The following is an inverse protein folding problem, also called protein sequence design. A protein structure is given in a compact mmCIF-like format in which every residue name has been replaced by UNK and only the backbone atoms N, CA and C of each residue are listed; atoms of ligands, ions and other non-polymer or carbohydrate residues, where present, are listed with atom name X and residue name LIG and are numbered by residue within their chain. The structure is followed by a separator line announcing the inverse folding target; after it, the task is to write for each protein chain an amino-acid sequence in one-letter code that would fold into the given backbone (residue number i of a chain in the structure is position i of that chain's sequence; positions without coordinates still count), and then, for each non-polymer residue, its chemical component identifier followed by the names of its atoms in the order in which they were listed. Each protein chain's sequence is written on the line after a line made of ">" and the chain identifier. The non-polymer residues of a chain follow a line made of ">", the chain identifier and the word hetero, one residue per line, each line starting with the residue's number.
data_IF_364258166165
#
_entry.id   IF_364258166165
#
_cell.length_a   1.000
_cell.length_b   1.000
_cell.length_c   1.000
_cell.angle_alpha   90.00
_cell.angle_beta   90.00
_cell.angle_gamma   90.00
#
_symmetry.space_group_name_H-M   'P 1'
#
loop_
_entity.id
_entity.type
_entity.pdbx_description
1 polymer ?
#
# COMPACT_ATOMS: atom_id res chain seq x y z
N UNK A 1 19.56 -9.30 -24.17
CA UNK A 1 18.11 -9.19 -23.51
C UNK A 1 18.37 -8.34 -22.18
N UNK A 2 17.54 -6.83 -22.31
CA UNK A 2 17.88 -5.96 -21.21
C UNK A 2 17.17 -6.22 -19.77
N UNK A 3 18.54 -6.00 -18.68
CA UNK A 3 18.09 -6.34 -17.10
C UNK A 3 16.60 -5.11 -16.75
N UNK A 4 15.52 -5.77 -16.85
CA UNK A 4 13.99 -4.65 -15.97
C UNK A 4 14.95 -3.79 -14.87
N UNK A 5 14.37 -2.85 -14.68
CA UNK A 5 14.55 -1.88 -13.65
C UNK A 5 13.56 -1.52 -12.72
N UNK A 6 13.99 -2.69 -11.51
CA UNK A 6 13.17 -2.85 -9.94
C UNK A 6 13.09 -2.02 -9.25
N UNK A 7 13.70 -0.62 -9.30
CA UNK A 7 13.44 0.45 -8.20
C UNK A 7 12.07 0.93 -7.91
N UNK A 8 11.15 0.78 -8.57
CA UNK A 8 9.89 1.04 -8.56
C UNK A 8 9.38 -0.38 -7.78
N UNK A 9 9.66 -1.56 -7.95
CA UNK A 9 8.80 -2.28 -7.39
C UNK A 9 9.01 -2.10 -5.71
N UNK A 10 7.66 -2.19 -4.65
CA UNK A 10 7.85 -2.56 -3.42
C UNK A 10 7.83 -3.63 -2.48
N UNK A 11 7.72 -3.98 -1.47
CA UNK A 11 7.31 -5.38 -0.59
C UNK A 11 6.08 -4.95 -0.63
N UNK A 12 4.99 -5.77 -0.85
CA UNK A 12 3.59 -5.79 0.07
C UNK A 12 3.86 -5.70 1.40
N UNK A 13 2.72 -5.12 1.93
CA UNK A 13 2.71 -5.27 3.67
C UNK A 13 3.53 -4.86 4.27
N UNK A 14 4.60 -4.29 3.86
CA UNK A 14 5.42 -3.28 4.53
C UNK A 14 5.36 -2.16 5.27
N UNK A 15 5.81 -1.68 6.29
CA UNK A 15 5.53 -0.58 7.04
C UNK A 15 6.13 0.88 5.81
N UNK A 16 5.64 2.06 6.11
CA UNK A 16 5.69 3.45 4.98
C UNK A 16 5.52 4.15 5.97
N UNK A 17 6.08 5.44 6.07
CA UNK A 17 6.12 6.57 6.33
C UNK A 17 5.54 7.32 5.43
N UNK A 18 3.78 7.40 5.20
CA UNK A 18 3.79 8.30 4.43
C UNK A 18 3.33 9.69 4.47
N UNK A 19 3.76 10.17 3.74
CA UNK A 19 3.56 11.96 4.06
C UNK A 19 2.45 12.74 4.52
N UNK A 20 1.86 13.57 5.32
CA UNK A 20 1.05 14.11 5.20
C UNK A 20 0.74 15.46 5.40
N UNK A 21 -0.07 16.04 4.05
CA UNK A 21 -0.19 17.44 3.59
C UNK A 21 0.06 18.56 4.78
N UNK A 22 0.54 19.54 4.55
CA UNK A 22 0.62 20.69 5.21
C UNK A 22 -0.95 21.02 6.18
N UNK A 23 -1.46 21.55 5.12
CA UNK A 23 -3.05 21.76 5.10
C UNK A 23 -3.89 21.02 6.08
N UNK A 24 -3.27 19.38 6.42
CA UNK A 24 -4.19 18.51 6.93
C UNK A 24 -3.38 18.66 8.52
N UNK A 25 -2.45 19.59 8.72
CA UNK A 25 -1.59 19.46 9.89
C UNK A 25 -1.36 20.79 10.87
N UNK A 26 -1.36 20.69 12.24
CA UNK A 26 -1.16 21.70 13.09
C UNK A 26 0.33 21.77 13.38
N UNK A 27 1.00 22.97 14.27
CA UNK A 27 2.01 23.33 14.08
C UNK A 27 3.11 22.34 14.39
N UNK A 28 2.28 21.40 15.59
CA UNK A 28 2.68 20.69 16.34
C UNK A 28 2.44 18.78 16.07
N UNK A 29 1.94 18.87 14.56
CA UNK A 29 1.60 17.40 14.47
C UNK A 29 2.78 16.52 13.62
N UNK A 30 2.64 15.47 13.95
CA UNK A 30 3.77 14.97 12.76
C UNK A 30 3.54 14.91 11.21
N UNK A 31 4.78 15.17 10.79
CA UNK A 31 4.56 14.98 9.55
C UNK A 31 4.38 14.00 8.37
N UNK A 32 4.40 12.55 9.07
CA UNK A 32 3.94 11.32 8.53
C UNK A 32 2.91 10.31 9.06
N UNK A 33 2.52 9.65 8.84
CA UNK A 33 1.74 8.82 9.28
C UNK A 33 2.52 7.19 8.99
N UNK A 34 2.22 6.24 10.01
CA UNK A 34 2.75 5.09 9.50
C UNK A 34 1.64 4.25 9.03
N UNK A 35 1.74 3.51 8.11
CA UNK A 35 1.10 2.95 7.43
C UNK A 35 1.78 1.72 6.50
N UNK A 36 0.93 0.82 6.05
CA UNK A 36 1.04 -0.37 5.19
C UNK A 36 1.02 -0.52 4.36
N UNK A 37 1.80 -1.13 3.01
CA UNK A 37 1.45 -0.70 1.80
C UNK A 37 0.63 -2.25 1.37
N UNK A 38 -0.16 -1.48 0.57
CA UNK A 38 -1.42 -2.21 0.20
C UNK A 38 -1.07 -2.33 -1.73
N UNK A 39 -0.08 -2.04 -2.22
CA UNK A 39 0.29 -1.89 -3.73
C UNK A 39 0.11 -0.64 -4.95
N UNK A 40 0.12 -0.62 -5.72
CA UNK A 40 -0.33 0.44 -6.27
C UNK A 40 -1.47 0.72 -6.79
N UNK A 41 -1.51 2.26 -6.89
CA UNK A 41 -2.98 2.41 -7.39
C UNK A 41 -3.23 2.24 -8.83
N UNK A 42 -4.55 2.06 -9.26
CA UNK A 42 -4.63 1.44 -10.76
C UNK A 42 -4.34 2.42 -12.14
N UNK A 43 -4.90 3.66 -11.18
CA UNK A 43 -4.51 4.54 -12.75
C UNK A 43 -3.70 6.19 -12.64
N UNK A 44 -2.98 5.65 -11.16
CA UNK A 44 -1.85 6.92 -10.81
C UNK A 44 -0.88 6.38 -10.85
N UNK A 45 0.57 7.07 -11.05
CA UNK A 45 1.51 6.85 -10.63
C UNK A 45 1.39 6.86 -8.86
N UNK A 46 1.29 6.47 -8.05
CA UNK A 46 0.92 6.32 -6.60
C UNK A 46 0.91 4.98 -6.15
N UNK A 47 0.75 5.06 -4.80
CA UNK A 47 0.79 3.86 -3.71
C UNK A 47 -0.68 3.90 -3.41
N UNK A 48 -0.90 2.79 -2.62
CA UNK A 48 -2.28 2.64 -1.62
C UNK A 48 -1.07 2.14 -0.20
N UNK A 49 -2.17 2.82 0.73
CA UNK A 49 -2.03 2.27 2.02
C UNK A 49 -2.82 2.20 2.90
N UNK A 50 -2.79 1.31 3.99
CA UNK A 50 -3.56 1.26 5.02
C UNK A 50 -2.84 2.25 6.39
N UNK A 51 -3.56 3.24 6.98
CA UNK A 51 -3.10 3.43 7.84
C UNK A 51 -3.54 2.81 9.32
N UNK A 52 -2.31 2.37 9.99
CA UNK A 52 -1.72 1.83 10.97
C UNK A 52 -2.66 1.50 11.97
N UNK A 53 -3.47 3.54 12.47
CA UNK A 53 -3.82 3.76 13.46
C UNK A 53 -5.21 3.58 13.21
N UNK A 54 -5.73 4.13 12.36
CA UNK A 54 -7.04 4.34 12.26
C UNK A 54 -7.70 2.96 10.98
N UNK A 55 -7.44 2.14 10.10
CA UNK A 55 -7.43 1.31 9.18
C UNK A 55 -7.97 2.14 7.77
N UNK A 56 -7.40 3.44 7.89
CA UNK A 56 -7.99 3.93 6.62
C UNK A 56 -7.47 3.92 5.45
N UNK A 57 -7.67 3.75 3.89
CA UNK A 57 -6.93 3.51 3.21
C UNK A 57 -6.18 5.36 2.36
N UNK A 58 -5.31 4.90 1.70
CA UNK A 58 -4.79 6.49 1.85
C UNK A 58 -4.12 6.16 0.09
N UNK A 59 -4.12 6.89 -0.63
CA UNK A 59 -3.41 7.31 -1.80
C UNK A 59 -2.50 7.97 -1.74
N UNK A 60 -0.91 7.64 -2.40
CA UNK A 60 0.52 9.17 -1.77
C UNK A 60 0.97 8.48 -3.00
N UNK A 61 1.57 9.28 -3.48
CA UNK A 61 3.22 9.41 -3.94
C UNK A 61 4.39 9.01 -3.14
N UNK A 62 4.25 9.90 -2.09
CA UNK A 62 5.29 10.59 -0.96
C UNK A 62 5.44 9.21 -0.23
N UNK A 63 6.37 8.43 0.00
CA UNK A 63 6.13 7.68 0.84
C UNK A 63 7.88 7.41 1.13
N UNK A 64 8.52 7.14 2.52
CA UNK A 64 9.81 6.28 2.32
C UNK A 64 9.09 4.60 3.56
N UNK A 65 9.42 3.84 2.67
CA UNK A 65 8.86 2.17 2.94
C UNK A 65 10.32 2.07 3.63
N UNK A 66 9.53 0.92 4.20
CA UNK A 66 11.26 -0.14 5.68
C UNK A 66 10.66 -1.37 5.19
N UNK A 67 10.69 -1.83 4.12
CA UNK A 67 10.49 -3.37 3.60
C UNK A 67 11.32 -4.06 4.20
N UNK A 68 11.51 -4.18 5.51
CA UNK A 68 12.17 -5.06 6.09
C UNK A 68 10.88 -5.23 7.74
N UNK A 69 10.50 -3.98 7.65
CA UNK A 69 9.19 -4.24 8.98
C UNK A 69 7.92 -4.32 8.41
N UNK A 70 7.29 -5.19 9.14
CA UNK A 70 6.11 -5.53 9.10
C UNK A 70 5.42 -5.70 10.59
N UNK A 71 3.91 -6.12 10.68
CA UNK A 71 3.16 -6.07 12.12
C UNK A 71 3.59 -7.30 13.12
N UNK A 72 3.84 -8.60 12.46
CA UNK A 72 4.47 -9.94 12.46
C UNK A 72 5.63 -10.01 12.92
N UNK A 73 6.46 -9.01 12.38
CA UNK A 73 8.11 -8.71 12.68
C UNK A 73 8.47 -9.04 11.53
N UNK A 74 10.11 -9.67 11.18
CA UNK A 74 10.49 -9.59 10.51
C UNK A 74 10.23 -10.93 9.64
N UNK A 75 9.88 -11.11 8.02
CA UNK A 75 9.57 -11.88 6.98
C UNK A 75 10.21 -13.04 7.16
N UNK A 76 10.72 -14.14 6.90
CA UNK A 76 11.46 -15.51 6.70
C UNK A 76 11.03 -15.90 5.62
N UNK A 77 11.02 -15.68 3.96
CA UNK A 77 10.81 -15.70 2.63
C UNK A 77 11.00 -17.35 2.48
N UNK A 78 11.95 -17.98 3.51
CA UNK A 78 11.75 -19.42 2.91
C UNK A 78 10.78 -20.51 4.25
N UNK A 79 10.01 -19.39 4.96
CA UNK A 79 9.12 -20.61 5.31
C UNK A 79 7.83 -20.72 4.57
N UNK A 80 7.66 -22.18 4.37
CA UNK A 80 6.28 -22.34 3.51
C UNK A 80 4.99 -21.94 4.33
N UNK A 81 4.84 -21.63 5.26
CA UNK A 81 3.31 -21.01 5.45
C UNK A 81 3.18 -19.70 5.21
N UNK A 82 4.14 -19.19 4.48
CA UNK A 82 4.01 -17.48 3.87
C UNK A 82 3.27 -17.51 2.82
N UNK A 83 3.09 -18.78 2.14
CA UNK A 83 1.91 -18.84 0.60
C UNK A 83 0.15 -18.73 1.57
N UNK A 84 -0.20 -17.52 1.47
CA UNK A 84 -1.59 -17.41 1.03
C UNK A 84 -2.80 -17.63 -0.34
N UNK A 85 -3.07 -18.62 -0.09
CA UNK A 85 -4.10 -19.14 -1.25
C UNK A 85 -5.37 -18.32 -1.41
N UNK A 86 -5.01 -17.37 -2.43
CA UNK A 86 -6.54 -16.74 -2.62
C UNK A 86 -7.37 -17.12 -3.66
N UNK A 87 -9.02 -17.38 -3.09
CA UNK A 87 -10.07 -18.10 -3.77
C UNK A 87 -10.28 -16.97 -4.94
N UNK A 88 -9.61 -17.32 -6.23
CA UNK A 88 -10.41 -16.93 -7.32
C UNK A 88 -11.46 -15.99 -7.89
N UNK A 89 -12.84 -15.87 -7.27
CA UNK A 89 -13.98 -15.76 -6.99
C UNK A 89 -14.15 -13.91 -7.25
N UNK A 90 -13.99 -13.71 -9.01
CA UNK A 90 -13.96 -12.08 -9.22
C UNK A 90 -15.77 -12.42 -9.39
N UNK A 91 -16.42 -11.72 -8.74
CA UNK A 91 -17.77 -11.63 -9.40
C UNK A 91 -17.79 -9.88 -10.35
N UNK A 92 -17.94 -9.75 -11.20
CA UNK A 92 -17.98 -8.79 -12.36
C UNK A 92 -19.49 -7.78 -12.00
N UNK A 93 -19.13 -7.28 -10.98
CA UNK A 93 -20.56 -6.35 -11.14
C UNK A 93 -20.35 -5.02 -11.93
N UNK A 94 -21.14 -5.52 -13.17
CA UNK A 94 -21.34 -4.42 -14.42
C UNK A 94 -22.10 -3.57 -13.99
N UNK A 95 -22.31 -1.97 -13.27
CA UNK A 95 -22.98 -1.17 -13.03
C UNK A 95 -23.64 -0.64 -14.46
N UNK A 96 -25.20 -0.86 -15.11
CA UNK A 96 -25.72 -0.68 -16.00
C UNK A 96 -25.94 1.07 -15.62
N UNK A 97 -25.24 2.25 -16.40
CA UNK A 97 -26.43 3.88 -16.18
C UNK A 97 -27.43 3.35 -17.32
N UNK A 98 -28.11 3.55 -16.42
CA UNK A 98 -29.61 3.56 -17.43
C UNK A 98 -29.87 5.11 -16.67
N UNK A 99 -30.06 5.92 -18.08
CA UNK A 99 -30.78 7.02 -17.93
C UNK A 99 -31.16 7.11 -19.76
N UNK A 100 -32.96 6.93 -19.65
CA UNK A 100 -33.80 7.33 -19.99
C UNK A 100 -33.99 9.06 -20.11
#
# INVERSE_FOLDING_TARGET
>A
MKKPILANLKVFGCHAYVQVPQDKRAKFDSKSSLCRFLGYAEHQKSYRFEEVSTGAIKISRDATFMEDKFDEGPRNYNDESSVVEFDDHDEDEEKEEGKN
#
